data_IF_840602978860
#
_entry.id   IF_840602978860
#
_cell.length_a   1.000
_cell.length_b   1.000
_cell.length_c   1.000
_cell.angle_alpha   90.00
_cell.angle_beta   90.00
_cell.angle_gamma   90.00
#
_symmetry.space_group_name_H-M   'P 1'
#
loop_
_entity.id
_entity.type
_entity.pdbx_description
1 polymer ?
#
# COMPACT_ATOMS: atom_id res chain seq x y z
N UNK A 1 -8.84 12.03 4.50
CA UNK A 1 -7.35 11.43 4.66
C UNK A 1 -7.97 10.52 3.10
N UNK A 2 -6.96 10.52 2.55
CA UNK A 2 -6.67 9.79 0.83
C UNK A 2 -6.05 8.58 1.37
N UNK A 3 -7.47 7.56 0.95
CA UNK A 3 -6.73 6.13 1.24
C UNK A 3 -5.70 5.58 -0.16
N UNK A 4 -4.51 5.25 0.37
CA UNK A 4 -3.72 4.57 -0.22
C UNK A 4 -3.24 3.74 0.15
N UNK A 5 -2.70 2.06 -0.89
CA UNK A 5 -2.72 1.26 -0.30
C UNK A 5 -1.54 0.46 -1.38
N UNK A 6 -0.53 -0.30 -0.30
CA UNK A 6 0.27 -0.90 -1.22
C UNK A 6 0.27 -2.33 -0.63
N UNK A 7 0.04 -3.22 -1.94
CA UNK A 7 0.06 -4.81 -1.56
C UNK A 7 1.14 -5.66 -2.34
N UNK A 8 1.85 -6.49 -1.97
CA UNK A 8 3.07 -7.28 -2.13
C UNK A 8 3.67 -8.32 -1.01
N UNK A 9 4.59 -9.34 -1.39
CA UNK A 9 4.64 -10.30 -0.83
C UNK A 9 6.16 -9.77 0.71
N UNK A 10 4.84 -9.51 1.51
CA UNK A 10 5.47 -8.57 3.28
C UNK A 10 6.14 -10.02 3.60
N UNK A 11 5.44 -11.44 3.78
CA UNK A 11 5.85 -12.53 4.25
C UNK A 11 6.53 -13.52 3.83
N UNK A 12 6.90 -14.54 3.43
CA UNK A 12 7.81 -15.62 3.10
C UNK A 12 8.90 -15.07 2.41
N UNK A 13 9.08 -16.26 1.20
CA UNK A 13 10.30 -16.08 0.32
C UNK A 13 10.92 -14.92 -0.27
N UNK A 14 9.90 -14.35 -0.42
CA UNK A 14 9.96 -12.89 -1.37
C UNK A 14 9.81 -11.69 -0.18
N UNK A 15 9.78 -11.96 0.62
CA UNK A 15 9.53 -10.85 1.85
C UNK A 15 10.53 -9.74 1.75
N UNK A 16 11.54 -9.54 1.39
CA UNK A 16 13.23 -8.98 1.26
C UNK A 16 11.72 -7.35 -0.10
N UNK A 17 11.09 -8.14 -1.15
CA UNK A 17 10.70 -7.03 -2.17
C UNK A 17 9.80 -6.73 -1.31
N UNK A 18 8.30 -6.90 -0.70
CA UNK A 18 7.36 -6.78 0.01
C UNK A 18 7.95 -5.31 0.95
N UNK A 19 9.29 -5.64 1.86
CA UNK A 19 9.48 -4.76 2.88
C UNK A 19 10.28 -3.61 2.26
N UNK A 20 10.87 -3.55 0.66
CA UNK A 20 11.24 -2.21 -0.02
C UNK A 20 9.89 -1.66 -0.49
N UNK A 21 9.05 -2.70 -1.21
CA UNK A 21 7.69 -2.16 -1.42
C UNK A 21 6.68 -0.92 -0.41
N UNK A 22 7.12 -2.02 1.13
CA UNK A 22 6.94 -1.03 2.06
C UNK A 22 7.52 -0.07 2.55
N UNK A 23 8.59 0.13 2.39
CA UNK A 23 9.42 1.11 2.83
C UNK A 23 9.22 2.16 1.82
N UNK A 24 9.59 2.12 0.22
CA UNK A 24 9.06 3.30 -0.81
C UNK A 24 7.81 3.77 -0.47
N UNK A 25 6.50 3.15 -0.26
CA UNK A 25 5.26 3.41 -0.27
C UNK A 25 5.36 4.45 1.14
N UNK A 26 5.70 4.16 1.89
CA UNK A 26 5.60 4.85 3.09
C UNK A 26 6.39 6.01 3.48
N UNK A 27 7.66 6.13 3.18
CA UNK A 27 8.25 7.27 2.64
C UNK A 27 7.86 8.56 2.24
N UNK A 28 7.49 8.13 0.89
CA UNK A 28 6.58 8.80 -0.40
C UNK A 28 5.52 9.40 0.50
N UNK A 29 4.57 8.64 1.02
CA UNK A 29 2.98 9.30 1.95
C UNK A 29 3.86 10.06 3.35
N UNK A 30 4.85 10.01 3.64
CA UNK A 30 5.35 10.74 4.81
C UNK A 30 5.69 11.97 4.36
N UNK A 31 6.69 11.96 3.41
CA UNK A 31 7.28 13.26 2.70
C UNK A 31 5.92 14.34 2.13
N UNK A 32 4.59 13.27 1.40
CA UNK A 32 4.10 14.35 0.58
C UNK A 32 3.28 14.62 1.88
N UNK A 33 2.61 13.94 3.16
CA UNK A 33 1.90 14.30 4.64
C UNK A 33 2.73 15.50 4.91
N UNK A 34 3.73 15.33 5.16
CA UNK A 34 5.03 16.31 5.72
C UNK A 34 4.85 17.81 5.09
N UNK A 35 4.20 17.74 3.54
CA UNK A 35 3.88 18.88 3.07
C UNK A 35 2.83 19.91 2.98
N UNK A 36 1.68 19.04 3.96
CA UNK A 36 0.74 19.37 4.06
C UNK A 36 -0.41 18.64 3.22
N UNK A 37 0.28 17.43 2.67
CA UNK A 37 -0.86 16.46 2.12
C UNK A 37 -1.41 16.29 0.62
N UNK A 38 -1.79 16.22 0.18
CA UNK A 38 -2.62 16.44 -1.13
C UNK A 38 -4.12 17.10 -1.39
N UNK A 39 -4.08 18.58 -1.46
CA UNK A 39 -5.47 19.55 -1.59
C UNK A 39 -5.37 19.54 0.12
N UNK A 40 -4.62 19.62 1.04
CA UNK A 40 -4.88 19.99 2.36
C UNK A 40 -5.44 18.71 3.20
N UNK A 41 -5.80 17.31 2.21
CA UNK A 41 -5.50 15.94 2.92
C UNK A 41 -4.61 15.03 2.91
N UNK A 42 -4.44 14.24 4.00
CA UNK A 42 -3.46 13.29 4.32
C UNK A 42 -3.64 11.77 3.76
N UNK A 43 -2.53 11.27 3.49
CA UNK A 43 -2.75 10.42 2.35
C UNK A 43 -2.56 9.02 4.21
N UNK A 44 -3.23 8.52 3.92
CA UNK A 44 -3.95 7.19 4.93
C UNK A 44 -3.36 5.76 4.00
N UNK A 45 -1.86 5.33 4.05
CA UNK A 45 -1.57 4.17 3.81
C UNK A 45 -1.60 2.92 4.18
N UNK A 46 -2.42 1.99 3.77
CA UNK A 46 -2.23 0.92 4.60
C UNK A 46 -1.61 -0.55 3.11
N UNK A 47 -0.99 -1.05 4.34
CA UNK A 47 0.03 -2.12 3.73
C UNK A 47 -0.64 -3.28 3.79
N UNK A 48 -0.70 -4.08 2.51
CA UNK A 48 -1.04 -5.68 3.05
C UNK A 48 -0.16 -6.53 2.29
N UNK A 49 -0.26 -8.06 2.81
CA UNK A 49 0.58 -8.87 2.54
C UNK A 49 -0.59 -9.61 1.48
N UNK A 50 -0.06 -10.06 0.26
CA UNK A 50 -0.42 -10.88 -0.61
C UNK A 50 0.35 -12.16 -0.66
N UNK A 51 1.35 -12.63 0.17
CA UNK A 51 2.38 -13.79 0.47
C UNK A 51 3.05 -13.76 -1.00
N UNK A 52 3.16 -13.26 -2.11
CA UNK A 52 3.07 -14.01 -3.31
C UNK A 52 2.03 -14.84 -3.85
N UNK A 53 1.03 -14.63 -2.92
CA UNK A 53 -0.04 -15.94 -3.87
C UNK A 53 -1.12 -15.25 -4.67
N UNK A 54 -1.28 -15.67 -5.98
CA UNK A 54 -1.90 -14.84 -6.78
C UNK A 54 -3.22 -14.91 -6.56
N UNK A 55 -4.05 -15.68 -6.07
CA UNK A 55 -5.37 -15.84 -5.60
C UNK A 55 -5.66 -14.85 -4.27
N UNK A 56 -4.71 -14.46 -3.31
CA UNK A 56 -4.87 -13.57 -2.59
C UNK A 56 -4.28 -12.31 -2.87
N UNK A 57 -3.41 -11.88 -4.17
CA UNK A 57 -3.09 -10.86 -4.55
C UNK A 57 -4.89 -10.18 -5.32
N UNK A 58 -5.10 -10.96 -6.23
CA UNK A 58 -5.93 -10.79 -6.63
C UNK A 58 -7.66 -10.52 -6.05
N UNK A 59 -8.08 -10.79 -4.61
CA UNK A 59 -8.43 -10.88 -3.27
C UNK A 59 -8.70 -9.35 -2.82
N UNK A 60 -7.45 -9.23 -3.11
CA UNK A 60 -7.18 -7.66 -2.80
C UNK A 60 -7.21 -6.60 -3.66
N UNK A 61 -6.95 -7.06 -4.33
CA UNK A 61 -6.84 -5.83 -5.76
C UNK A 61 -8.47 -5.99 -6.10
N UNK A 62 -9.36 -6.27 -5.89
CA UNK A 62 -11.23 -6.69 -5.73
C UNK A 62 -11.17 -5.49 -5.00
N UNK A 63 -10.50 -5.54 -3.74
CA UNK A 63 -11.26 -5.02 -2.13
C UNK A 63 -10.59 -3.63 -2.79
N UNK A 64 -9.54 -3.07 -3.02
CA UNK A 64 -9.30 -1.93 -3.74
C UNK A 64 -10.32 -1.25 -4.40
N UNK A 65 -10.43 -1.93 -5.58
CA UNK A 65 -11.36 -1.80 -6.84
C UNK A 65 -12.75 -0.90 -5.97
N UNK A 66 -13.40 -1.73 -5.08
CA UNK A 66 -14.60 -1.60 -4.30
C UNK A 66 -14.73 -0.57 -3.77
N UNK A 67 -13.90 -0.56 -2.47
CA UNK A 67 -13.51 0.60 -1.66
C UNK A 67 -12.86 1.72 -1.95
N UNK A 68 -12.71 1.64 -3.65
CA UNK A 68 -12.52 2.63 -4.43
C UNK A 68 -10.75 3.40 -3.63
N UNK A 69 -9.70 2.59 -3.31
CA UNK A 69 -8.56 2.70 -2.37
C UNK A 69 -7.87 2.64 -4.07
N UNK A 70 -6.79 3.85 -4.06
CA UNK A 70 -6.30 4.16 -5.07
C UNK A 70 -4.64 4.19 -5.02
#
# INVERSE_FOLDING_TARGET
DIPLAVAGPMTGDSAVYGEEMRRGAQLATDDINARGGIGGCKIALMVLDDQGDPATAIAIARAFARDRIR
#
